data_IF_757042539675
#
_entry.id   IF_757042539675
#
_cell.length_a   1.000
_cell.length_b   1.000
_cell.length_c   1.000
_cell.angle_alpha   90.00
_cell.angle_beta   90.00
_cell.angle_gamma   90.00
#
_symmetry.space_group_name_H-M   'P 1'
#
loop_
_entity.id
_entity.type
_entity.pdbx_description
1 polymer ?
#
# COMPACT_ATOMS: atom_id res chain seq x y z
N UNK A 1 -2.03 7.58 1.54
CA UNK A 1 -1.80 7.99 2.20
C UNK A 1 -2.17 9.72 1.46
N UNK A 2 -2.60 10.21 0.63
CA UNK A 2 -3.22 11.55 0.45
C UNK A 2 -4.32 12.02 0.44
N UNK A 3 -5.07 10.57 0.11
CA UNK A 3 -6.69 10.43 0.67
C UNK A 3 -7.18 10.74 2.21
N UNK A 4 -5.91 9.30 3.23
CA UNK A 4 -6.13 9.94 4.27
C UNK A 4 -5.92 10.89 4.92
N UNK A 5 -4.95 12.11 4.50
CA UNK A 5 -4.48 13.08 4.71
C UNK A 5 -5.65 14.33 4.47
N UNK A 6 -6.50 14.14 3.75
CA UNK A 6 -7.62 15.06 2.92
C UNK A 6 -8.75 14.57 3.92
N UNK A 7 -8.97 13.22 4.31
CA UNK A 7 -9.75 12.75 5.31
C UNK A 7 -9.54 13.58 6.62
N UNK A 8 -8.68 13.98 6.84
CA UNK A 8 -8.01 14.41 8.37
C UNK A 8 -8.18 16.14 8.28
N UNK A 9 -8.72 17.10 7.22
CA UNK A 9 -8.77 18.22 7.31
C UNK A 9 -10.06 18.37 6.09
N UNK A 10 -10.80 17.23 6.29
CA UNK A 10 -11.87 17.77 5.28
C UNK A 10 -13.32 19.16 5.85
N UNK A 11 -12.95 19.14 7.25
CA UNK A 11 -13.63 20.37 7.66
C UNK A 11 -13.22 21.70 7.78
N UNK A 12 -11.64 21.73 7.15
CA UNK A 12 -10.94 22.90 7.27
C UNK A 12 -10.82 23.69 5.56
N UNK A 13 -11.00 24.70 5.89
CA UNK A 13 -10.76 25.97 4.75
C UNK A 13 -10.25 25.34 3.41
N UNK A 14 -10.51 25.82 2.01
CA UNK A 14 -9.89 25.03 1.30
C UNK A 14 -8.47 25.45 1.15
N UNK A 15 -7.79 26.53 1.17
CA UNK A 15 -6.43 26.96 1.36
C UNK A 15 -5.56 26.22 2.25
N UNK A 16 -5.87 25.81 3.43
CA UNK A 16 -5.53 24.86 4.36
C UNK A 16 -5.36 23.49 3.61
N UNK A 17 -6.65 22.98 3.50
CA UNK A 17 -6.50 21.60 2.42
C UNK A 17 -5.75 21.13 1.46
N UNK A 18 -5.35 22.22 0.40
CA UNK A 18 -4.73 22.41 -0.66
C UNK A 18 -3.10 22.33 -0.15
N UNK A 19 -2.82 23.33 0.85
CA UNK A 19 -1.67 23.27 1.38
C UNK A 19 -1.33 22.33 1.84
N UNK A 20 -1.92 21.71 2.91
CA UNK A 20 -1.66 20.11 3.88
C UNK A 20 -1.39 18.64 3.00
N UNK A 21 -2.67 18.70 1.97
CA UNK A 21 -2.87 17.66 1.02
C UNK A 21 -1.20 17.54 -0.18
N UNK A 22 -1.04 19.06 -0.34
CA UNK A 22 0.25 19.00 -1.48
C UNK A 22 1.55 18.53 -0.44
N UNK A 23 1.84 18.92 0.90
CA UNK A 23 3.13 19.00 1.26
C UNK A 23 3.11 17.13 1.43
N UNK A 24 1.89 16.73 2.00
CA UNK A 24 1.84 15.52 2.41
C UNK A 24 2.23 14.32 1.53
N UNK A 25 1.22 14.75 0.65
CA UNK A 25 1.95 14.21 -1.36
C UNK A 25 3.23 14.35 -1.62
N UNK A 26 4.11 15.33 -1.73
CA UNK A 26 5.32 15.18 -1.88
C UNK A 26 6.12 14.52 -0.89
N UNK A 27 5.67 14.47 0.36
CA UNK A 27 7.03 14.10 1.23
C UNK A 27 6.11 12.42 1.27
N UNK A 28 4.83 11.89 1.00
CA UNK A 28 4.99 10.72 0.75
C UNK A 28 5.82 10.03 -0.62
N UNK A 29 5.83 10.83 -1.91
CA UNK A 29 6.40 10.14 -2.78
C UNK A 29 7.86 10.14 -2.91
N UNK A 30 8.69 11.23 -1.81
CA UNK A 30 9.76 11.33 -1.51
C UNK A 30 10.10 10.42 -0.76
N UNK A 31 9.32 10.02 -0.07
CA UNK A 31 9.51 9.07 1.38
C UNK A 31 9.59 7.88 0.54
N UNK A 32 8.44 7.13 0.10
CA UNK A 32 7.94 6.02 -0.83
C UNK A 32 9.32 5.39 -1.73
N UNK A 33 9.65 6.47 -2.97
CA UNK A 33 10.81 6.65 -3.46
C UNK A 33 12.01 6.40 -2.91
N UNK A 34 12.13 6.82 -2.24
CA UNK A 34 13.57 7.01 -1.38
C UNK A 34 14.22 5.76 -0.47
N UNK A 35 12.89 5.50 0.03
CA UNK A 35 12.64 3.70 0.69
C UNK A 35 12.93 2.89 -0.57
N UNK A 36 12.52 2.50 -1.56
CA UNK A 36 12.14 1.75 -2.82
C UNK A 36 13.78 2.04 -2.94
N UNK A 37 14.62 3.24 -3.25
CA UNK A 37 15.43 3.53 -3.88
C UNK A 37 16.61 2.73 -2.99
N UNK A 38 16.62 3.01 -1.77
CA UNK A 38 17.49 2.07 -0.53
C UNK A 38 17.67 0.47 -1.05
N UNK A 39 16.64 0.36 -0.91
CA UNK A 39 16.41 -1.14 -0.89
C UNK A 39 17.05 -1.66 -2.37
N UNK A 40 16.75 -1.04 -3.29
CA UNK A 40 17.08 -1.44 -4.78
C UNK A 40 18.94 -1.01 -4.89
N UNK A 41 19.06 0.01 -4.10
CA UNK A 41 20.83 -0.06 -4.16
C UNK A 41 21.50 -0.91 -3.46
N UNK A 42 20.68 -1.38 -2.17
CA UNK A 42 21.54 -2.60 -1.17
C UNK A 42 21.81 -3.79 -2.14
N UNK A 43 21.10 -4.27 -3.35
CA UNK A 43 21.37 -5.22 -3.82
C UNK A 43 22.54 -4.84 -4.98
N UNK A 44 22.65 -4.27 -5.80
CA UNK A 44 23.43 -3.47 -6.64
C UNK A 44 25.16 -3.51 -5.66
N UNK A 45 24.83 -2.74 -4.15
CA UNK A 45 25.87 -2.82 -3.23
C UNK A 45 26.49 -4.36 -2.68
N UNK A 46 25.56 -5.25 -2.73
CA UNK A 46 25.59 -6.63 -2.02
C UNK A 46 26.17 -7.50 -3.17
N UNK A 47 26.13 -7.04 -4.33
CA UNK A 47 27.16 -7.65 -5.68
C UNK A 47 27.96 -7.09 -5.82
N UNK A 48 28.23 -6.09 -6.24
CA UNK A 48 29.72 -5.10 -5.73
C UNK A 48 30.48 -6.20 -5.11
N UNK A 49 30.37 -6.01 -3.72
CA UNK A 49 30.73 -6.70 -2.42
C UNK A 49 31.12 -8.25 -2.90
N UNK A 50 30.32 -8.91 -3.25
CA UNK A 50 30.55 -10.64 -3.79
C UNK A 50 31.88 -10.18 -4.79
N UNK A 51 31.51 -9.58 -5.62
CA UNK A 51 32.68 -9.61 -6.70
C UNK A 51 34.16 -9.12 -6.38
N UNK A 52 34.32 -8.00 -5.10
CA UNK A 52 35.60 -7.29 -4.61
C UNK A 52 35.98 -8.81 -4.01
N UNK A 53 34.73 -9.28 -3.30
CA UNK A 53 35.14 -10.58 -2.17
C UNK A 53 36.37 -11.56 -2.79
N UNK A 54 36.08 -11.82 -4.26
CA UNK A 54 36.67 -12.82 -4.94
C UNK A 54 35.98 -13.95 -4.69
N UNK A 55 34.44 -14.31 -4.57
CA UNK A 55 33.84 -15.25 -4.12
C UNK A 55 34.14 -16.08 -2.80
N UNK A 56 35.24 -15.13 -2.12
CA UNK A 56 35.38 -16.18 -1.01
C UNK A 56 35.78 -15.22 0.81
N UNK A 57 35.55 -15.79 1.86
CA UNK A 57 35.14 -14.99 3.11
C UNK A 57 33.85 -14.47 3.51
N UNK A 58 34.21 -14.02 4.71
CA UNK A 58 32.42 -13.12 5.42
C UNK A 58 32.13 -12.15 4.59
N UNK A 59 32.52 -11.59 3.55
CA UNK A 59 32.44 -9.74 2.59
C UNK A 59 31.49 -10.62 1.50
N UNK A 60 31.76 -12.47 1.44
CA UNK A 60 31.01 -12.80 0.81
C UNK A 60 29.35 -13.29 0.49
N UNK A 61 29.66 -13.67 1.43
CA UNK A 61 28.22 -14.13 2.63
C UNK A 61 27.33 -13.11 2.98
N UNK A 62 28.20 -11.91 3.34
CA UNK A 62 27.62 -10.41 3.59
C UNK A 62 26.72 -10.00 2.05
N UNK A 63 27.86 -9.81 1.58
CA UNK A 63 26.97 -9.31 -0.13
C UNK A 63 25.89 -10.46 -0.69
N UNK A 64 26.33 -12.49 -0.20
CA UNK A 64 25.09 -12.72 -1.02
C UNK A 64 23.42 -12.63 -0.26
N UNK A 65 23.56 -12.00 0.92
CA UNK A 65 22.72 -12.36 1.92
C UNK A 65 21.94 -10.63 1.67
N UNK A 66 22.45 -9.77 1.38
CA UNK A 66 21.92 -8.29 0.80
C UNK A 66 21.02 -8.78 -0.48
N UNK A 67 21.77 -9.57 -1.13
CA UNK A 67 21.38 -10.10 -2.38
C UNK A 67 20.07 -10.78 -2.70
N UNK A 68 20.35 -11.91 -1.60
CA UNK A 68 19.12 -12.55 -1.35
C UNK A 68 17.61 -12.12 -0.67
N UNK A 69 18.25 -10.84 0.02
CA UNK A 69 17.22 -10.51 0.79
C UNK A 69 16.19 -9.12 0.19
N UNK A 70 17.11 -8.96 -1.12
CA UNK A 70 16.11 -8.03 -2.21
C UNK A 70 14.65 -8.83 -2.73
N UNK A 71 14.93 -9.98 -2.96
CA UNK A 71 13.64 -10.44 -3.28
C UNK A 71 12.30 -10.63 -2.53
N UNK A 72 12.72 -10.65 -0.95
CA UNK A 72 11.82 -11.50 0.24
C UNK A 72 11.55 -9.75 0.49
N UNK A 73 12.18 -8.94 0.47
CA UNK A 73 11.40 -7.24 0.98
C UNK A 73 10.42 -7.50 -0.34
N UNK A 74 10.78 -6.69 -1.45
CA UNK A 74 9.90 -6.75 -1.99
C UNK A 74 8.81 -7.69 -2.28
N UNK A 75 8.75 -8.75 -2.09
CA UNK A 75 7.48 -10.05 -1.41
C UNK A 75 6.81 -9.60 -0.41
N UNK A 76 7.37 -9.12 0.63
CA UNK A 76 6.71 -8.50 1.67
C UNK A 76 6.00 -7.25 2.02
N UNK A 77 6.65 -6.43 1.13
CA UNK A 77 5.73 -5.12 0.75
C UNK A 77 4.84 -5.22 -0.24
N UNK A 78 4.62 -6.11 -0.73
CA UNK A 78 3.60 -6.49 -1.66
C UNK A 78 2.54 -6.75 -0.90
N UNK A 79 2.77 -7.93 0.01
CA UNK A 79 1.34 -8.53 0.90
C UNK A 79 1.24 -6.99 1.88
N UNK A 80 1.66 -7.08 2.79
CA UNK A 80 1.99 -5.52 3.63
C UNK A 80 1.17 -4.59 2.64
N UNK A 81 1.89 -3.95 1.78
CA UNK A 81 0.56 -2.92 0.69
C UNK A 81 -0.47 -3.59 0.64
N UNK A 82 -0.77 -4.61 0.51
CA UNK A 82 -1.81 -5.14 0.11
C UNK A 82 -2.84 -4.89 1.19
N UNK A 83 -2.28 -5.28 2.58
CA UNK A 83 -3.19 -5.29 3.10
C UNK A 83 -3.64 -4.11 3.98
N UNK A 84 -2.63 -3.07 3.58
CA UNK A 84 -2.77 -1.76 3.87
C UNK A 84 -4.06 -1.06 3.03
N UNK A 85 -3.42 -1.51 1.49
CA UNK A 85 -4.81 -0.76 0.82
C UNK A 85 -6.47 -1.24 1.36
N UNK A 86 -6.51 -2.40 1.28
CA UNK A 86 -7.68 -3.30 2.18
C UNK A 86 -8.30 -2.42 3.91
N UNK A 87 -7.34 -2.07 4.69
CA UNK A 87 -7.34 -1.11 5.37
C UNK A 87 -7.73 0.24 5.76
N UNK A 88 -6.84 0.63 4.33
CA UNK A 88 -7.84 2.39 4.01
C UNK A 88 -8.58 1.94 3.62
N UNK A 89 -9.18 1.16 2.29
CA UNK A 89 -10.30 1.42 1.73
C UNK A 89 -11.91 0.98 2.80
N UNK A 90 -11.26 0.16 3.56
CA UNK A 90 -11.92 0.08 4.77
C UNK A 90 -12.61 0.78 5.50
N UNK A 91 -11.66 1.73 6.02
CA UNK A 91 -11.93 3.37 6.61
C UNK A 91 -12.47 4.41 6.25
N UNK A 92 -12.24 4.15 4.47
CA UNK A 92 -12.68 4.92 4.17
C UNK A 92 -14.78 4.58 4.05
N UNK A 93 -15.23 3.32 4.08
CA UNK A 93 -16.53 2.43 4.00
C UNK A 93 -16.99 2.80 5.28
N UNK A 94 -16.24 2.16 6.32
CA UNK A 94 -16.29 2.69 8.15
C UNK A 94 -16.92 4.07 8.14
N UNK A 95 -16.29 5.12 7.91
CA UNK A 95 -16.04 6.57 8.39
C UNK A 95 -17.50 7.57 7.87
N UNK A 96 -17.45 6.54 6.36
CA UNK A 96 -18.19 7.38 5.06
C UNK A 96 -20.38 7.05 5.87
N UNK A 97 -20.18 5.77 6.18
CA UNK A 97 -21.54 4.93 6.65
C UNK A 97 -21.55 4.75 7.72
N UNK A 98 -22.73 5.92 8.23
CA UNK A 98 -22.60 5.87 10.25
C UNK A 98 -23.39 4.47 10.08
N UNK A 99 -24.37 3.63 9.25
CA UNK A 99 -25.08 2.87 9.86
C UNK A 99 -23.94 1.32 10.37
N UNK A 100 -22.73 1.47 9.07
CA UNK A 100 -21.37 0.31 9.54
C UNK A 100 -21.09 0.64 11.16
N UNK A 101 -21.04 1.88 11.64
CA UNK A 101 -20.53 2.12 12.67
C UNK A 101 -21.26 1.12 14.26
N UNK A 102 -22.91 0.70 13.84
CA UNK A 102 -23.49 0.27 14.77
C UNK A 102 -23.76 -0.89 15.01
N UNK A 103 -23.36 -1.67 13.77
CA UNK A 103 -23.28 -3.16 13.32
C UNK A 103 -22.81 -3.80 14.19
N UNK A 104 -21.47 -3.71 14.95
CA UNK A 104 -20.00 -4.35 15.92
C UNK A 104 -19.58 -3.59 16.66
N UNK A 105 -20.65 -2.40 17.39
CA UNK A 105 -19.75 -2.29 18.74
C UNK A 105 -18.21 -3.06 19.64
N UNK A 106 -18.84 -4.04 19.64
CA UNK A 106 -18.11 -4.85 20.59
C UNK A 106 -16.42 -5.94 19.50
N UNK A 107 -16.26 -4.92 17.98
CA UNK A 107 -14.73 -5.40 17.41
C UNK A 107 -13.99 -4.31 17.33
N UNK A 108 -12.90 -5.00 17.27
CA UNK A 108 -11.31 -3.99 17.39
C UNK A 108 -12.18 -3.24 15.81
N UNK A 109 -11.64 -1.83 15.58
CA UNK A 109 -11.77 -0.87 14.30
C UNK A 109 -11.26 -1.59 13.12
N UNK A 110 -9.96 -1.87 12.85
CA UNK A 110 -8.99 -2.59 12.60
C UNK A 110 -9.88 -3.92 12.13
N UNK A 111 -10.36 -4.39 12.48
CA UNK A 111 -10.95 -6.18 12.09
C UNK A 111 -12.35 -5.57 10.95
N UNK A 112 -12.94 -4.61 11.61
CA UNK A 112 -13.67 -3.98 11.05
C UNK A 112 -13.62 -3.58 9.57
N UNK A 113 -12.66 -2.57 9.49
CA UNK A 113 -12.18 -1.88 8.46
C UNK A 113 -11.61 -2.69 7.23
N UNK A 114 -10.91 -3.79 7.95
CA UNK A 114 -10.80 -5.04 7.09
C UNK A 114 -11.16 -5.86 6.38
N UNK A 115 -12.99 -6.21 7.08
CA UNK A 115 -13.69 -6.95 6.86
C UNK A 115 -14.68 -5.58 6.14
N UNK A 116 -14.75 -4.92 6.07
CA UNK A 116 -15.50 -4.12 4.63
C UNK A 116 -14.92 -3.91 3.99
N UNK A 117 -13.77 -3.19 3.85
CA UNK A 117 -12.67 -3.24 2.79
C UNK A 117 -12.63 -4.86 1.95
N UNK A 118 -12.55 -5.47 2.34
CA UNK A 118 -12.83 -7.17 1.81
C UNK A 118 -14.42 -7.29 1.05
N UNK A 119 -15.10 -6.98 1.83
CA UNK A 119 -16.64 -7.11 1.28
C UNK A 119 -16.62 -6.30 0.25
N UNK A 120 -16.27 -4.73 0.39
CA UNK A 120 -16.43 -3.96 -0.68
C UNK A 120 -15.75 -3.99 -1.95
N UNK A 121 -14.63 -4.66 -1.79
CA UNK A 121 -13.60 -5.33 -2.88
C UNK A 121 -14.49 -6.11 -3.62
N UNK A 122 -14.97 -7.46 -2.88
CA UNK A 122 -15.64 -8.21 -3.62
C UNK A 122 -16.51 -7.90 -4.48
N UNK A 123 -17.60 -7.36 -3.85
CA UNK A 123 -18.81 -6.63 -4.82
C UNK A 123 -18.01 -5.87 -5.76
N UNK A 124 -17.09 -4.97 -5.59
CA UNK A 124 -16.64 -4.18 -6.84
C UNK A 124 -16.38 -4.53 -7.62
N UNK A 125 -15.92 -6.06 -7.61
CA UNK A 125 -14.69 -7.23 -8.17
C UNK A 125 -16.36 -7.88 -9.07
N UNK A 126 -17.04 -7.89 -8.27
CA UNK A 126 -18.61 -8.22 -8.72
C UNK A 126 -19.26 -7.63 -10.17
N UNK A 127 -19.11 -6.60 -9.57
CA UNK A 127 -20.13 -5.57 -10.49
C UNK A 127 -19.14 -5.46 -11.92
N UNK A 128 -17.95 -4.98 -11.73
CA UNK A 128 -16.94 -5.11 -12.79
C UNK A 128 -16.56 -6.48 -13.59
N UNK A 129 -17.41 -7.63 -13.10
CA UNK A 129 -17.23 -8.65 -13.88
C UNK A 129 -18.31 -8.77 -14.94
N UNK A 130 -19.49 -8.43 -13.76
CA UNK A 130 -20.49 -8.40 -14.30
C UNK A 130 -20.30 -7.32 -15.79
N UNK A 131 -20.07 -6.22 -15.38
CA UNK A 131 -19.87 -4.93 -16.61
C UNK A 131 -19.47 -5.63 -17.70
N UNK A 132 -18.43 -6.20 -17.31
CA UNK A 132 -17.62 -6.39 -18.32
C UNK A 132 -18.32 -7.01 -19.13
N UNK A 133 -18.95 -8.45 -18.98
CA UNK A 133 -19.48 -9.51 -19.57
C UNK A 133 -20.76 -9.01 -20.51
N UNK A 134 -20.96 -7.71 -19.98
CA UNK A 134 -22.78 -7.31 -20.44
C UNK A 134 -22.26 -6.56 -21.61
N UNK A 135 -20.93 -6.14 -21.46
CA UNK A 135 -20.49 -4.67 -22.71
C UNK A 135 -19.97 -5.61 -23.35
N UNK A 136 -18.95 -7.17 -23.40
CA UNK A 136 -18.53 -7.94 -24.23
C UNK A 136 -20.07 -8.59 -25.56
N UNK A 137 -21.17 -8.80 -24.74
CA UNK A 137 -22.21 -8.92 -25.16
C UNK A 137 -22.85 -8.32 -26.17
N UNK A 138 -23.20 -7.00 -25.76
CA UNK A 138 -23.45 -5.76 -26.90
C UNK A 138 -21.95 -5.19 -27.69
N UNK A 139 -20.94 -5.95 -27.71
CA UNK A 139 -20.04 -5.54 -28.57
C UNK A 139 -19.58 -6.77 -29.44
N UNK A 140 -21.04 -7.86 -29.57
CA UNK A 140 -20.42 -8.87 -30.58
C UNK A 140 -21.86 -9.10 -31.19
#
# INVERSE_FOLDING_TARGET
IVIIALGTVLTENLTLQIVTVSIVALLATIGVYGIVAIIVRMDDTGYKLIKRSQNKGFLNAVGNLLVKALPILIRILAVVGTIALILVAGGIFVHNIDYLHHLWPALPSMVKEFLFGLIGGFIALLLFTIAKKIFKLFKK
#
